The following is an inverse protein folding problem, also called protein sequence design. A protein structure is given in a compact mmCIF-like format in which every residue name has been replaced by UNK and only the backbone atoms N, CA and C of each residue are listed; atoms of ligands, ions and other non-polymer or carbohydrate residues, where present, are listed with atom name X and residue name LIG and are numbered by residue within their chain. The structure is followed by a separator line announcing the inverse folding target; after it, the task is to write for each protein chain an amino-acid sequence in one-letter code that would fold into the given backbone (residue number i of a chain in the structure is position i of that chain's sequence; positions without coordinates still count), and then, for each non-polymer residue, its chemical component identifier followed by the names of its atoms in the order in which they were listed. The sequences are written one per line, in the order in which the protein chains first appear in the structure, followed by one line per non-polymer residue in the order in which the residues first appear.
data_IF_865773165818
#
_entry.id   IF_865773165818
#
_cell.length_a   1.000
_cell.length_b   1.000
_cell.length_c   1.000
_cell.angle_alpha   90.00
_cell.angle_beta   90.00
_cell.angle_gamma   90.00
#
_symmetry.space_group_name_H-M   'P 1'
#
loop_
_entity.id
_entity.type
_entity.pdbx_description
1 polymer ?
#
# COMPACT_ATOMS: atom_id res chain seq x y z
N UNK A 1 -15.14 3.52 21.75
CA UNK A 1 -16.17 2.13 21.98
C UNK A 1 -15.95 1.20 20.62
N UNK A 2 -14.58 0.08 20.23
CA UNK A 2 -14.76 -0.08 19.32
C UNK A 2 -15.72 -1.94 19.38
N UNK A 3 -16.74 -0.84 17.73
CA UNK A 3 -17.47 -2.58 17.25
C UNK A 3 -16.52 -3.92 16.55
N UNK A 4 -16.52 -4.81 17.60
CA UNK A 4 -15.44 -5.80 16.83
C UNK A 4 -17.32 -6.52 15.92
N UNK A 5 -16.76 -6.36 14.35
CA UNK A 5 -18.01 -6.22 13.04
C UNK A 5 -17.07 -7.94 13.07
N UNK A 6 -17.96 -8.87 13.71
CA UNK A 6 -17.13 -10.12 13.17
C UNK A 6 -17.99 -11.18 13.93
N UNK A 7 -19.31 -11.46 13.83
CA UNK A 7 -20.20 -12.85 13.87
C UNK A 7 -20.48 -13.67 12.88
N UNK A 8 -20.04 -12.65 11.42
CA UNK A 8 -19.38 -13.80 10.02
C UNK A 8 -18.13 -13.69 9.89
N UNK A 9 -17.32 -14.29 10.88
CA UNK A 9 -16.09 -14.39 10.50
C UNK A 9 -15.79 -15.40 9.21
N UNK A 10 -14.94 -14.93 8.12
CA UNK A 10 -14.67 -15.77 7.34
C UNK A 10 -13.92 -16.40 8.27
N UNK A 11 -13.49 -17.84 8.29
CA UNK A 11 -12.63 -18.41 9.59
C UNK A 11 -10.88 -18.00 9.06
N UNK A 12 -10.59 -18.22 7.45
CA UNK A 12 -9.64 -18.19 7.32
C UNK A 12 -8.73 -16.76 6.83
N UNK A 13 -9.62 -15.87 6.72
CA UNK A 13 -8.88 -14.58 6.76
C UNK A 13 -8.57 -13.71 7.89
N UNK A 14 -9.07 -14.29 9.31
CA UNK A 14 -8.80 -13.77 10.29
C UNK A 14 -7.38 -14.23 11.12
N UNK A 15 -7.19 -15.68 10.31
CA UNK A 15 -6.05 -16.55 10.80
C UNK A 15 -4.51 -16.00 9.81
N UNK A 16 -5.11 -15.09 8.81
CA UNK A 16 -3.81 -14.97 7.54
C UNK A 16 -3.53 -13.01 8.05
N UNK A 17 -4.47 -12.72 8.51
CA UNK A 17 -4.88 -10.70 8.45
C UNK A 17 -5.04 -10.27 10.21
N UNK A 18 -4.59 -9.44 10.64
CA UNK A 18 -5.10 -8.65 11.55
C UNK A 18 -5.42 -7.17 10.94
N UNK A 19 -6.64 -7.27 11.98
CA UNK A 19 -7.26 -5.99 11.44
C UNK A 19 -7.47 -4.80 12.87
N UNK A 20 -7.95 -3.86 12.66
CA UNK A 20 -8.66 -2.56 13.24
C UNK A 20 -8.99 -2.24 12.57
N UNK A 21 -10.36 -1.88 12.70
CA UNK A 21 -11.48 -0.93 12.62
C UNK A 21 -11.27 0.30 13.54
N UNK A 22 -11.83 1.70 12.68
CA UNK A 22 -11.92 2.78 13.49
C UNK A 22 -13.10 3.80 12.55
N UNK A 23 -13.95 4.02 13.89
CA UNK A 23 -15.12 4.50 13.48
C UNK A 23 -14.91 6.02 13.45
N UNK A 24 -15.38 6.52 12.09
CA UNK A 24 -15.17 8.28 12.41
C UNK A 24 -17.14 8.51 12.05
N UNK A 25 -17.66 9.30 12.70
CA UNK A 25 -19.13 9.56 12.58
C UNK A 25 -19.13 10.05 10.90
N UNK A 26 -20.85 10.36 10.80
CA UNK A 26 -20.97 10.88 9.40
C UNK A 26 -19.97 10.62 7.86
N UNK A 27 -19.45 9.61 8.53
CA UNK A 27 -18.23 9.61 6.94
C UNK A 27 -19.02 8.15 6.12
N UNK A 28 -19.51 8.24 4.87
CA UNK A 28 -20.03 7.58 4.04
C UNK A 28 -18.36 7.04 3.02
N UNK A 29 -16.99 7.27 3.62
CA UNK A 29 -16.11 6.51 2.75
C UNK A 29 -14.83 6.13 3.96
N UNK A 30 -14.38 4.86 2.92
CA UNK A 30 -13.49 4.20 4.01
C UNK A 30 -12.05 4.28 3.87
N UNK A 31 -10.87 4.50 4.19
CA UNK A 31 -9.31 4.42 4.27
C UNK A 31 -9.21 3.44 4.15
N UNK A 32 -8.89 2.30 3.55
CA UNK A 32 -8.07 0.81 4.01
C UNK A 32 -6.37 1.31 4.01
N UNK A 33 -6.19 1.14 5.17
CA UNK A 33 -4.80 1.38 5.49
C UNK A 33 -3.15 -0.37 5.28
N UNK A 34 -2.97 -0.69 4.41
CA UNK A 34 -2.37 -2.11 4.14
C UNK A 34 -0.81 -1.75 4.88
N UNK A 35 -0.13 -2.43 5.62
CA UNK A 35 0.95 -2.39 6.28
C UNK A 35 1.69 -3.05 5.80
N UNK A 36 3.24 -2.38 5.37
CA UNK A 36 4.23 -3.35 5.02
C UNK A 36 4.80 -4.20 5.86
N UNK A 37 4.79 -4.34 7.35
CA UNK A 37 5.32 -4.66 8.30
C UNK A 37 4.25 -5.26 9.29
N UNK A 38 4.40 -6.91 8.99
CA UNK A 38 4.15 -7.84 9.69
C UNK A 38 3.12 -7.77 11.02
N UNK A 39 1.84 -7.60 11.78
CA UNK A 39 1.50 -7.58 13.08
C UNK A 39 1.59 -6.02 13.20
N UNK A 40 1.47 -5.06 12.74
CA UNK A 40 1.99 -3.65 12.94
C UNK A 40 0.78 -2.89 12.02
N UNK A 41 0.57 -2.06 12.80
CA UNK A 41 -0.83 -0.54 11.56
C UNK A 41 0.19 0.58 11.50
N UNK A 42 0.46 0.94 10.19
CA UNK A 42 1.34 1.89 9.92
C UNK A 42 0.02 2.86 10.30
N UNK A 43 0.64 4.16 10.25
CA UNK A 43 -0.41 5.32 10.65
C UNK A 43 -1.88 5.13 11.12
N UNK A 44 -1.78 4.13 11.82
CA UNK A 44 -2.63 4.24 13.72
C UNK A 44 -2.83 5.67 14.28
N UNK A 45 -2.18 6.59 14.08
CA UNK A 45 -2.17 7.58 14.87
C UNK A 45 -2.10 8.63 13.52
N UNK A 46 -2.92 8.60 12.33
CA UNK A 46 -2.95 9.41 11.65
C UNK A 46 -4.29 10.06 11.68
N UNK A 47 -5.12 11.47 11.56
CA UNK A 47 -6.09 11.87 11.83
C UNK A 47 -6.87 11.79 10.07
N UNK A 48 -7.70 10.47 9.80
CA UNK A 48 -8.12 10.62 8.54
C UNK A 48 -9.84 11.13 8.59
N UNK A 49 -10.06 11.81 7.89
CA UNK A 49 -11.24 12.20 7.73
C UNK A 49 -12.54 11.69 7.27
N UNK A 50 -12.11 10.03 7.15
CA UNK A 50 -13.10 8.91 6.82
C UNK A 50 -13.12 7.82 7.74
N UNK A 51 -14.13 6.33 7.61
CA UNK A 51 -13.78 5.37 8.49
C UNK A 51 -12.48 4.89 8.27
N UNK A 52 -11.86 3.98 9.08
CA UNK A 52 -10.66 3.61 8.86
C UNK A 52 -10.33 2.16 8.56
N UNK A 53 -9.78 0.99 8.10
CA UNK A 53 -9.89 -0.58 8.85
C UNK A 53 -8.08 -0.43 8.16
N UNK A 54 -7.31 -0.99 9.36
CA UNK A 54 -5.74 -0.93 9.05
C UNK A 54 -6.06 -2.63 9.24
N UNK A 55 -5.05 -3.07 7.97
CA UNK A 55 -4.97 -4.35 7.86
C UNK A 55 -2.82 -4.74 7.47
N UNK A 56 -2.78 -5.63 8.75
CA UNK A 56 -1.68 -6.42 8.47
C UNK A 56 -1.63 -7.58 8.60
N UNK A 57 -0.61 -8.57 7.53
CA UNK A 57 -0.81 -10.04 7.39
C UNK A 57 -0.20 -10.07 8.89
N UNK A 58 -0.63 -11.38 9.39
CA UNK A 58 0.33 -12.11 10.13
C UNK A 58 1.48 -12.83 9.44
N UNK A 59 1.64 -13.30 8.83
CA UNK A 59 3.12 -13.55 7.67
C UNK A 59 3.17 -12.95 6.45
N UNK A 60 4.30 -12.71 5.84
CA UNK A 60 4.99 -11.84 4.71
C UNK A 60 4.59 -12.30 3.72
N UNK A 61 3.30 -12.57 2.95
CA UNK A 61 3.06 -12.57 1.99
C UNK A 61 2.80 -11.82 0.72
N UNK A 62 2.55 -10.14 1.12
CA UNK A 62 2.36 -9.28 0.11
C UNK A 62 1.00 -8.91 -0.18
N UNK A 63 0.37 -9.59 0.44
CA UNK A 63 -1.52 -9.34 0.08
C UNK A 63 -1.42 -10.70 -0.85
N UNK A 64 -1.05 -11.19 -1.55
CA UNK A 64 -1.16 -12.57 -2.49
C UNK A 64 -1.85 -13.67 -1.95
N UNK A 65 -1.33 -13.90 -0.50
CA UNK A 65 -2.27 -15.09 -0.10
C UNK A 65 -3.74 -14.77 0.62
N UNK A 66 -4.20 -16.05 0.53
CA UNK A 66 -5.92 -15.31 1.07
C UNK A 66 -6.55 -14.55 -0.14
N UNK A 67 -5.65 -13.47 -1.10
CA UNK A 67 -6.62 -12.54 -1.46
C UNK A 67 -7.81 -12.63 -1.64
N UNK A 68 -8.65 -13.57 -2.12
CA UNK A 68 -9.82 -13.12 -2.50
C UNK A 68 -11.07 -13.41 -1.06
N UNK A 69 -10.60 -14.13 -0.17
CA UNK A 69 -10.87 -14.08 1.30
C UNK A 69 -10.85 -12.63 1.32
N UNK A 70 -9.92 -11.87 1.47
CA UNK A 70 -9.80 -10.44 1.91
C UNK A 70 -10.63 -9.51 1.03
N UNK A 71 -10.89 -9.90 -0.14
CA UNK A 71 -11.75 -9.17 -1.03
C UNK A 71 -13.46 -9.42 -0.18
N UNK A 72 -13.36 -10.34 -0.30
CA UNK A 72 -14.74 -10.74 0.13
C UNK A 72 -15.49 -10.11 1.45
N UNK A 73 -14.25 -10.45 2.22
CA UNK A 73 -14.26 -9.51 3.46
C UNK A 73 -14.48 -7.74 3.17
N UNK A 74 -13.78 -7.26 2.59
CA UNK A 74 -14.30 -6.02 2.25
C UNK A 74 -15.19 -5.11 1.79
N UNK A 75 -15.94 -6.22 0.33
CA UNK A 75 -17.41 -6.27 0.06
C UNK A 75 -18.57 -6.22 0.89
N UNK A 76 -18.11 -7.00 1.66
CA UNK A 76 -19.08 -7.43 3.12
C UNK A 76 -19.19 -5.76 3.74
N UNK A 77 -17.91 -5.61 4.21
CA UNK A 77 -17.80 -4.50 5.26
C UNK A 77 -17.84 -3.36 4.36
N UNK A 78 -18.28 -2.90 2.73
CA UNK A 78 -18.46 -1.91 1.71
C UNK A 78 -20.14 -1.90 2.64
N UNK A 79 -20.27 -2.92 1.77
CA UNK A 79 -21.86 -3.33 1.20
C UNK A 79 -22.86 -2.71 2.97
N UNK A 80 -22.61 -3.94 4.11
CA UNK A 80 -23.08 -3.12 5.66
C UNK A 80 -23.09 -1.93 5.55
N UNK A 81 -22.22 -1.35 5.42
CA UNK A 81 -22.07 0.47 5.76
C UNK A 81 -22.03 1.32 4.73
N UNK A 82 -22.50 0.73 3.67
CA UNK A 82 -23.11 1.65 2.68
C UNK A 82 -22.29 2.93 2.63
N UNK A 83 -20.82 2.36 2.09
CA UNK A 83 -19.81 3.21 1.68
C UNK A 83 -20.32 3.37 0.48
N UNK A 84 -19.65 4.99 -0.32
CA UNK A 84 -20.10 5.42 -1.32
C UNK A 84 -18.45 5.22 -2.05
N UNK A 85 -17.37 5.51 -1.11
CA UNK A 85 -16.43 5.05 -1.83
C UNK A 85 -15.05 4.93 -0.76
N UNK A 86 -14.11 3.95 -1.08
CA UNK A 86 -13.01 2.99 -0.85
C UNK A 86 -11.86 3.69 -1.21
N UNK A 87 -10.68 4.34 0.20
CA UNK A 87 -9.40 4.62 -0.15
C UNK A 87 -8.70 3.50 -0.18
N UNK A 88 -7.49 2.54 -0.75
CA UNK A 88 -6.63 2.45 -0.21
C UNK A 88 -5.37 2.51 -0.24
N UNK A 89 -4.66 2.64 0.46
CA UNK A 89 -3.46 2.84 1.03
C UNK A 89 -2.33 2.20 1.54
N UNK A 90 -1.28 2.61 0.85
CA UNK A 90 0.02 1.60 1.88
C UNK A 90 1.32 2.30 2.10
N UNK A 91 2.39 1.61 2.06
CA UNK A 91 4.17 1.76 1.60
C UNK A 91 4.92 0.64 1.36
N UNK A 92 5.85 0.79 0.28
CA UNK A 92 6.49 -0.35 -0.26
C UNK A 92 5.24 -1.69 -0.16
N UNK A 93 5.68 -3.13 0.40
CA UNK A 93 4.56 -4.03 0.25
C UNK A 93 2.74 -3.29 0.26
N UNK A 94 2.76 -2.40 1.10
CA UNK A 94 1.54 -2.55 1.71
C UNK A 94 0.91 -1.72 0.71
N UNK A 95 1.56 -1.05 -0.44
CA UNK A 95 1.04 -0.21 -1.85
C UNK A 95 1.14 -1.09 -2.52
N UNK A 96 2.07 -2.08 -2.51
CA UNK A 96 1.73 -3.62 -3.77
C UNK A 96 0.48 -4.06 -3.61
N UNK A 97 -0.15 -4.52 -2.01
CA UNK A 97 -1.07 -4.81 -1.74
C UNK A 97 -2.35 -4.16 -1.83
N UNK A 98 -2.43 -2.44 -1.69
CA UNK A 98 -3.23 -1.86 -1.64
C UNK A 98 -3.81 -1.69 -3.56
N UNK A 99 -2.43 -1.39 -4.27
CA UNK A 99 -2.68 -2.04 -5.68
C UNK A 99 -3.54 -2.69 -6.06
N UNK A 100 -3.37 -4.24 -5.78
CA UNK A 100 -3.75 -5.20 -6.02
C UNK A 100 -4.92 -5.54 -5.44
N UNK A 101 -5.13 -5.11 -4.23
CA UNK A 101 -6.63 -5.56 -4.02
C UNK A 101 -7.66 -4.50 -4.69
N UNK A 102 -7.09 -2.87 -5.01
CA UNK A 102 -7.90 -2.35 -5.24
C UNK A 102 -8.27 -2.44 -7.00
N UNK A 103 -7.58 -3.00 -7.29
CA UNK A 103 -8.02 -3.59 -9.08
C UNK A 103 -8.85 -5.17 -8.32
N UNK A 104 -8.55 -6.06 -7.55
CA UNK A 104 -9.72 -6.94 -7.79
C UNK A 104 -10.86 -6.55 -7.33
N UNK A 105 -11.00 -5.29 -5.85
CA UNK A 105 -12.25 -5.01 -5.60
C UNK A 105 -12.72 -3.99 -6.49
N UNK A 106 -12.09 -3.34 -7.12
CA UNK A 106 -13.27 -2.52 -8.35
C UNK A 106 -13.86 -3.56 -9.30
N UNK A 107 -13.27 -4.94 -9.78
CA UNK A 107 -14.08 -5.52 -10.47
C UNK A 107 -15.12 -6.27 -9.53
N UNK A 108 -14.73 -6.71 -8.41
CA UNK A 108 -16.06 -7.69 -7.86
C UNK A 108 -17.32 -6.61 -7.47
N UNK A 109 -16.99 -4.86 -7.21
CA UNK A 109 -18.06 -4.17 -6.84
C UNK A 109 -18.60 -4.05 -8.35
N UNK A 110 -18.27 -3.91 -9.04
CA UNK A 110 -18.75 -3.59 -10.77
C UNK A 110 -19.67 -5.07 -11.11
N UNK A 111 -18.72 -6.22 -10.70
CA UNK A 111 -19.87 -7.50 -11.32
C UNK A 111 -20.82 -7.57 -10.45
N UNK A 112 -20.63 -7.30 -8.79
CA UNK A 112 -22.07 -6.97 -7.97
C UNK A 112 -22.69 -5.90 -8.06
N UNK A 113 -22.39 -5.21 -9.02
CA UNK A 113 -23.41 -3.58 -9.33
C UNK A 113 -23.20 -2.83 -8.22
N UNK A 114 -22.22 -2.79 -7.01
CA UNK A 114 -22.55 -1.95 -5.79
C UNK A 114 -21.99 -1.04 -6.31
N UNK A 115 -22.53 0.41 -6.28
CA UNK A 115 -22.03 1.77 -6.50
C UNK A 115 -20.87 2.41 -5.79
N UNK A 116 -20.23 1.75 -5.65
CA UNK A 116 -18.44 2.36 -4.58
C UNK A 116 -17.43 2.62 -5.43
N UNK A 117 -16.87 3.86 -5.84
CA UNK A 117 -15.58 4.34 -6.23
C UNK A 117 -14.58 3.57 -5.43
N UNK A 118 -13.64 3.18 -6.06
CA UNK A 118 -12.03 2.83 -5.45
C UNK A 118 -11.03 3.84 -6.01
N UNK A 119 -10.26 4.16 -5.17
CA UNK A 119 -9.00 4.78 -5.26
C UNK A 119 -7.78 4.07 -4.14
N UNK A 120 -6.75 4.25 -5.00
CA UNK A 120 -5.69 4.08 -4.81
C UNK A 120 -4.50 4.83 -4.66
N UNK A 121 -3.88 5.32 -3.22
CA UNK A 121 -2.72 5.83 -3.53
C UNK A 121 -2.12 5.14 -2.58
N UNK A 122 -0.69 4.91 -3.25
CA UNK A 122 0.59 3.84 -3.55
C UNK A 122 1.83 4.32 -3.25
N UNK A 123 2.54 4.60 -1.78
CA UNK A 123 3.68 5.19 -1.89
C UNK A 123 5.38 4.21 -1.94
N UNK A 124 5.76 4.49 -2.90
CA UNK A 124 7.00 3.59 -3.39
C UNK A 124 6.60 2.63 -3.59
N UNK A 125 5.52 1.84 -4.27
CA UNK A 125 5.00 0.73 -4.60
C UNK A 125 6.28 -0.31 -5.09
N UNK A 126 6.29 -1.79 -4.55
CA UNK A 126 6.99 -2.76 -5.32
C UNK A 126 5.35 -3.41 -6.31
N UNK A 127 5.76 -3.60 -7.54
CA UNK A 127 5.25 -3.58 -8.32
C UNK A 127 5.57 -5.00 -9.21
N UNK A 128 6.48 -5.67 -9.59
CA UNK A 128 6.81 -6.99 -9.72
C UNK A 128 7.32 -7.68 -8.46
N UNK A 129 6.16 -8.51 -8.12
CA UNK A 129 6.89 -9.96 -7.11
C UNK A 129 7.29 -11.19 -7.96
N UNK A 130 6.68 -11.46 -8.84
CA UNK A 130 6.82 -12.37 -9.47
C UNK A 130 6.33 -12.21 -11.07
N UNK A 131 7.23 -12.85 -12.14
CA UNK A 131 8.19 -13.33 -11.71
C UNK A 131 9.49 -13.06 -10.90
N UNK A 132 10.48 -13.61 -10.62
CA UNK A 132 11.78 -13.17 -9.48
C UNK A 132 12.11 -11.75 -10.10
N UNK A 133 11.84 -10.90 -8.96
CA UNK A 133 12.39 -9.57 -9.34
C UNK A 133 13.64 -8.85 -8.68
N UNK A 134 14.91 -9.17 -9.90
CA UNK A 134 15.93 -8.60 -9.62
C UNK A 134 16.40 -6.66 -8.81
N UNK A 135 15.26 -6.19 -9.22
CA UNK A 135 15.33 -5.15 -8.55
C UNK A 135 15.26 -5.13 -7.20
N UNK A 136 14.90 -5.85 -6.45
CA UNK A 136 14.25 -6.28 -5.26
C UNK A 136 14.52 -7.42 -4.58
N UNK A 137 15.38 -8.37 -5.40
CA UNK A 137 16.17 -9.39 -5.10
C UNK A 137 16.85 -9.59 -3.61
N UNK A 138 17.54 -8.60 -3.40
CA UNK A 138 18.41 -8.80 -2.47
C UNK A 138 17.49 -8.43 -0.99
N UNK A 139 16.50 -8.07 -0.91
CA UNK A 139 15.06 -8.13 0.41
C UNK A 139 15.11 -8.68 1.17
N UNK A 140 15.48 -9.23 2.36
CA UNK A 140 15.69 -10.61 3.00
C UNK A 140 13.58 -10.21 3.05
N UNK A 141 12.97 -9.77 3.08
CA UNK A 141 11.24 -10.28 3.11
C UNK A 141 11.04 -10.99 1.42
N UNK A 142 11.29 -10.29 0.64
CA UNK A 142 11.05 -10.85 -0.36
C UNK A 142 11.82 -12.42 -0.65
N UNK A 143 12.83 -12.18 -0.24
CA UNK A 143 13.83 -13.79 -0.18
C UNK A 143 12.58 -14.82 0.39
N UNK A 144 12.22 -14.31 1.52
CA UNK A 144 11.65 -15.58 2.49
C UNK A 144 10.01 -15.80 1.99
N UNK A 145 9.43 -14.58 1.11
CA UNK A 145 8.38 -14.72 0.24
C UNK A 145 8.22 -15.94 -0.95
N UNK A 146 9.80 -16.00 -1.55
CA UNK A 146 10.02 -16.97 -2.38
C UNK A 146 10.67 -18.25 -1.88
N UNK A 147 10.69 -18.09 -0.47
CA UNK A 147 11.59 -19.33 -0.06
C UNK A 147 10.09 -20.04 0.52
N UNK A 148 8.97 -19.40 0.99
CA UNK A 148 7.47 -19.83 1.45
C UNK A 148 7.12 -20.43 0.71
N UNK A 149 6.58 -19.20 -0.33
CA UNK A 149 6.14 -20.37 -2.04
C UNK A 149 6.44 -21.56 -2.65
N UNK A 150 7.68 -22.01 -2.25
CA UNK A 150 8.82 -23.31 -3.05
C UNK A 150 7.94 -24.35 -2.05
N UNK A 151 7.36 -24.17 -0.80
CA UNK A 151 6.93 -24.93 -0.07
C UNK A 151 5.07 -24.80 0.41
N UNK A 152 4.82 -23.90 -0.26
CA UNK A 152 3.50 -23.95 0.10
C UNK A 152 2.79 -23.34 -1.02
N UNK A 153 1.86 -24.50 -1.99
CA UNK A 153 1.27 -24.05 -3.65
C UNK A 153 0.44 -23.07 -2.99
N UNK A 154 -0.49 -22.59 -1.90
CA UNK A 154 -1.53 -21.48 -2.13
C UNK A 154 -0.75 -20.26 -2.27
N UNK A 155 0.64 -20.48 -1.53
CA UNK A 155 1.38 -18.96 -1.38
C UNK A 155 1.74 -18.62 -2.92
N UNK A 156 2.06 -19.66 -3.86
CA UNK A 156 2.99 -19.94 -5.07
C UNK A 156 1.91 -20.00 -5.79
N UNK A 157 0.46 -19.72 -5.78
CA UNK A 157 -0.64 -19.83 -6.71
C UNK A 157 -0.63 -18.24 -6.18
N UNK A 158 -0.94 -17.74 -5.48
CA UNK A 158 -1.73 -16.35 -5.16
C UNK A 158 -0.40 -15.34 -5.95
N UNK A 159 1.04 -16.05 -5.69
CA UNK A 159 2.14 -15.37 -5.91
C UNK A 159 2.17 -15.17 -7.67
N UNK A 160 1.83 -16.76 -8.20
CA UNK A 160 1.74 -16.43 -9.79
C UNK A 160 0.32 -15.48 -10.17
N UNK A 161 -0.48 -15.88 -9.72
CA UNK A 161 -1.71 -14.96 -10.08
C UNK A 161 -1.75 -13.86 -10.10
N UNK A 162 -1.26 -12.94 -8.44
CA UNK A 162 -1.68 -11.29 -8.41
C UNK A 162 -0.22 -10.86 -8.60
N UNK A 163 1.38 -11.27 -8.41
CA UNK A 163 2.37 -11.26 -8.15
C UNK A 163 2.78 -10.06 -9.31
N UNK A 164 2.30 -9.94 -10.17
CA UNK A 164 2.50 -9.14 -11.61
C UNK A 164 1.40 -8.05 -11.79
N UNK A 165 1.62 -6.80 -11.70
CA UNK A 165 0.22 -5.49 -11.68
C UNK A 165 0.34 -5.36 -12.82
N UNK A 166 1.52 -5.34 -13.83
CA UNK A 166 0.76 -5.31 -15.02
C UNK A 166 -0.33 -6.15 -15.95
N UNK A 167 -0.03 -7.45 -15.36
CA UNK A 167 -0.74 -8.62 -16.19
C UNK A 167 -2.62 -8.53 -15.37
N UNK A 168 -2.90 -7.82 -14.17
CA UNK A 168 -4.30 -7.55 -13.69
C UNK A 168 -4.87 -6.15 -13.84
N UNK A 169 -4.16 -5.44 -14.55
CA UNK A 169 -4.68 -3.92 -14.90
C UNK A 169 -5.67 -4.26 -16.31
N UNK A 170 -6.05 -5.25 -16.86
CA UNK A 170 -6.79 -5.64 -18.07
C UNK A 170 -8.42 -5.34 -17.68
N UNK A 171 -9.45 -4.91 -18.59
CA UNK A 171 -10.58 -4.91 -18.90
C UNK A 171 -10.98 -3.62 -17.67
N UNK A 172 -10.08 -2.38 -16.61
CA UNK A 172 -10.58 -2.12 -15.95
C UNK A 172 -11.30 -0.47 -16.38
N UNK A 173 -12.51 -0.52 -15.52
CA UNK A 173 -13.73 0.56 -15.88
C UNK A 173 -12.50 1.79 -14.88
N UNK A 174 -12.17 3.03 -15.88
CA UNK A 174 -11.80 4.18 -14.92
C UNK A 174 -12.76 5.20 -14.23
N UNK A 175 -14.04 4.59 -14.58
CA UNK A 175 -14.92 5.35 -13.52
C UNK A 175 -15.00 4.55 -12.43
N UNK A 176 -14.60 3.60 -12.55
CA UNK A 176 -14.54 2.97 -11.02
C UNK A 176 -13.39 2.97 -10.17
N UNK A 177 -12.34 3.37 -10.70
CA UNK A 177 -10.54 2.90 -10.28
C UNK A 177 -9.88 3.99 -10.83
N UNK A 178 -9.51 4.72 -9.63
CA UNK A 178 -8.15 5.72 -9.79
C UNK A 178 -6.92 5.23 -9.28
N UNK A 179 -5.83 5.28 -9.96
CA UNK A 179 -4.27 4.83 -9.35
C UNK A 179 -3.49 5.85 -9.01
N UNK A 180 -3.02 6.13 -8.12
CA UNK A 180 -1.77 7.35 -7.74
C UNK A 180 -0.73 6.54 -7.17
N UNK A 181 0.77 6.01 -7.86
CA UNK A 181 1.73 5.95 -7.42
C UNK A 181 2.89 7.42 -7.13
N UNK A 182 2.85 7.51 -5.79
CA UNK A 182 3.82 8.38 -5.62
C UNK A 182 5.20 7.88 -5.11
N UNK A 183 5.99 8.50 -5.93
CA UNK A 183 7.74 7.83 -5.71
C UNK A 183 8.64 8.64 -5.36
N UNK A 184 9.69 8.35 -4.84
CA UNK A 184 10.78 9.33 -5.00
C UNK A 184 11.63 9.12 -6.55
N UNK A 185 11.91 10.14 -7.41
CA UNK A 185 12.50 10.18 -8.18
C UNK A 185 13.70 9.93 -8.64
N UNK A 186 14.82 10.06 -7.69
CA UNK A 186 15.60 9.91 -7.40
C UNK A 186 16.42 8.62 -6.62
N UNK A 187 15.79 7.85 -6.07
CA UNK A 187 15.57 6.24 -5.51
C UNK A 187 15.47 5.39 -6.50
N UNK A 188 16.91 4.98 -6.71
CA UNK A 188 17.01 3.67 -7.75
C UNK A 188 15.63 2.96 -8.09
N UNK A 189 15.62 1.80 -6.61
CA UNK A 189 14.47 1.19 -7.14
C UNK A 189 12.93 1.30 -7.17
N UNK A 190 12.85 2.62 -6.32
CA UNK A 190 11.14 3.02 -6.60
C UNK A 190 10.98 3.31 -8.12
N UNK A 191 12.16 4.13 -8.93
CA UNK A 191 12.45 4.71 -10.59
C UNK A 191 11.56 3.60 -10.91
N UNK A 192 12.59 2.71 -10.85
CA UNK A 192 12.38 1.13 -11.77
C UNK A 192 11.41 0.09 -11.46
N UNK A 193 10.69 0.81 -10.29
CA UNK A 193 9.55 0.30 -9.78
C UNK A 193 7.92 1.16 -10.61
N UNK A 194 8.04 2.04 -10.31
CA UNK A 194 7.23 3.44 -11.43
C UNK A 194 7.36 3.13 -12.50
N UNK A 195 8.48 2.95 -12.99
CA UNK A 195 8.63 2.79 -14.85
C UNK A 195 7.77 1.63 -15.12
N UNK A 196 7.82 0.65 -14.28
CA UNK A 196 7.23 -1.21 -14.87
C UNK A 196 5.35 -0.28 -15.29
N UNK A 197 5.27 0.39 -14.45
CA UNK A 197 3.68 0.64 -14.90
C UNK A 197 3.52 2.31 -15.89
N UNK A 198 4.69 2.92 -16.24
CA UNK A 198 4.60 3.85 -17.12
C UNK A 198 3.46 3.96 -18.71
N UNK A 199 3.40 2.30 -19.21
CA UNK A 199 2.06 2.60 -20.15
C UNK A 199 1.23 2.24 -19.72
N UNK A 200 0.69 2.28 -18.67
CA UNK A 200 -0.43 2.17 -18.00
C UNK A 200 -1.49 3.08 -18.11
N UNK A 201 -2.36 3.55 -18.96
CA UNK A 201 -3.37 4.87 -18.96
C UNK A 201 -4.41 4.97 -17.86
N UNK A 202 -4.32 3.62 -16.77
CA UNK A 202 -4.83 3.87 -15.43
C UNK A 202 -4.25 4.41 -14.34
N UNK A 203 -3.26 4.31 -14.47
CA UNK A 203 -2.17 5.11 -13.37
C UNK A 203 -1.44 5.95 -13.62
N UNK A 204 -1.84 6.97 -12.86
CA UNK A 204 -0.90 8.13 -12.45
C UNK A 204 0.33 7.73 -11.75
N UNK A 205 1.25 8.26 -12.79
CA UNK A 205 2.86 8.02 -11.71
C UNK A 205 3.27 10.00 -11.43
N UNK A 206 3.56 9.98 -10.34
CA UNK A 206 3.69 11.20 -9.01
C UNK A 206 4.70 11.14 -8.81
N UNK A 207 6.54 11.44 -9.62
CA UNK A 207 7.33 11.30 -8.94
C UNK A 207 7.43 12.43 -7.72
N UNK A 208 8.39 12.74 -6.69
CA UNK A 208 8.65 13.36 -5.86
C UNK A 208 10.18 14.26 -6.65
N UNK A 209 10.44 15.14 -6.94
CA UNK A 209 11.89 15.98 -7.45
C UNK A 209 12.18 15.94 -6.31
N UNK A 210 13.83 15.46 -6.91
CA UNK A 210 15.09 14.91 -6.19
C UNK A 210 14.80 14.24 -5.14
N UNK A 211 13.95 13.53 -4.59
CA UNK A 211 13.35 12.73 -3.45
C UNK A 211 14.42 11.61 -3.28
N UNK A 212 14.70 11.12 -3.07
CA UNK A 212 15.91 9.71 -2.70
C UNK A 212 16.06 8.93 -1.91
N UNK A 213 14.49 9.38 -1.05
CA UNK A 213 14.48 7.66 -0.15
C UNK A 213 13.25 7.06 -0.96
N UNK A 214 13.38 5.87 -0.15
CA UNK A 214 11.80 4.84 -0.50
C UNK A 214 11.03 5.28 0.05
N UNK A 215 10.86 5.73 1.09
CA UNK A 215 9.61 6.42 2.35
C UNK A 215 8.92 7.66 2.01
N UNK A 216 8.53 7.48 0.69
CA UNK A 216 7.82 8.61 0.22
C UNK A 216 6.61 9.17 0.77
N UNK A 217 5.95 8.10 1.41
CA UNK A 217 4.80 8.37 2.41
C UNK A 217 4.48 9.30 3.85
N UNK A 218 6.02 9.74 4.32
CA UNK A 218 6.16 10.69 5.08
C UNK A 218 6.21 11.80 4.93
N UNK A 219 6.21 12.57 3.20
CA UNK A 219 6.07 13.65 3.45
C UNK A 219 4.45 14.48 3.20
N UNK A 220 3.49 13.09 3.54
CA UNK A 220 1.83 13.20 3.39
C UNK A 220 1.91 13.35 4.73
N UNK A 221 2.64 12.66 5.89
CA UNK A 221 1.79 12.22 7.12
C UNK A 221 2.84 12.67 8.39
N UNK A 222 4.39 13.73 7.89
CA UNK A 222 4.78 14.32 8.90
C UNK A 222 5.53 15.19 8.51
N UNK A 223 5.52 16.64 9.49
CA UNK A 223 5.76 17.59 9.34
C UNK A 223 6.72 18.31 10.06
N UNK A 224 7.64 19.31 9.44
CA UNK A 224 8.43 20.12 10.50
C UNK A 224 9.58 19.10 10.95
N UNK A 225 9.21 19.56 12.47
CA UNK A 225 10.78 18.48 12.89
C UNK A 225 10.38 17.28 12.96
N UNK A 226 8.99 16.67 13.17
CA UNK A 226 8.15 15.36 13.29
C UNK A 226 9.19 14.48 11.63
N UNK A 227 9.23 15.60 10.39
CA UNK A 227 9.61 14.48 9.67
C UNK A 227 11.07 14.77 9.13
N UNK A 228 11.85 15.73 9.21
CA UNK A 228 13.18 15.52 10.08
C UNK A 228 13.78 14.85 10.34
N UNK A 229 13.28 14.12 11.83
CA UNK A 229 13.66 13.18 13.21
C UNK A 229 13.30 11.71 12.32
N UNK A 230 12.42 11.97 11.14
CA UNK A 230 11.75 10.39 10.83
C UNK A 230 12.68 10.12 9.83
N UNK A 231 13.24 10.63 8.75
CA UNK A 231 14.13 10.91 7.89
C UNK A 231 15.63 10.43 8.48
N UNK A 232 15.73 11.16 9.30
CA UNK A 232 17.31 10.54 9.85
C UNK A 232 17.18 9.18 10.27
N UNK A 233 16.16 8.95 11.32
CA UNK A 233 16.18 7.62 11.87
C UNK A 233 15.67 6.65 11.11
N UNK A 234 15.54 7.12 9.64
CA UNK A 234 15.56 5.74 8.51
C UNK A 234 16.97 5.60 7.88
N UNK A 235 17.65 6.35 7.89
CA UNK A 235 19.39 6.50 7.47
C UNK A 235 20.37 5.63 8.60
N UNK A 236 19.50 5.92 9.78
CA UNK A 236 20.50 4.88 10.58
C UNK A 236 19.48 3.64 11.43
N UNK A 237 18.35 2.52 10.83
CA UNK A 237 17.88 1.77 10.98
C UNK A 237 18.84 0.56 11.01
N UNK A 238 18.36 -0.24 11.95
CA UNK A 238 18.35 -1.54 11.95
C UNK A 238 18.04 -2.55 11.15
N UNK A 239 16.93 -2.28 10.64
CA UNK A 239 15.53 -3.11 9.92
C UNK A 239 16.55 -3.43 8.51
N UNK A 240 16.99 -4.72 8.16
CA UNK A 240 17.18 -5.04 7.02
C UNK A 240 16.64 -4.62 5.85
N UNK A 241 15.73 -4.49 5.37
CA UNK A 241 14.87 -4.34 4.24
C UNK A 241 15.32 -2.77 4.46
N UNK A 242 14.44 -1.62 5.29
CA UNK A 242 14.84 -0.77 5.07
C UNK A 242 16.81 -0.54 4.84
N UNK A 243 17.52 -0.80 5.46
CA UNK A 243 18.82 -0.51 5.01
C UNK A 243 19.17 -1.07 3.30
N UNK A 244 18.85 -1.82 3.18
CA UNK A 244 19.29 -2.13 1.43
C UNK A 244 18.43 -1.16 0.62
N UNK A 245 16.99 -0.79 0.93
CA UNK A 245 16.57 0.85 0.07
C UNK A 245 16.98 1.94 0.84
N UNK A 246 18.22 2.10 1.85
CA UNK A 246 18.53 3.46 1.97
C UNK A 246 19.92 3.78 0.42
N UNK A 247 19.57 4.91 0.53
CA UNK A 247 19.87 5.75 -0.73
C UNK A 247 21.60 5.82 0.10
N UNK A 248 22.59 5.74 -1.10
CA UNK A 248 24.28 6.02 -1.10
C UNK A 248 24.44 7.17 -0.79
N UNK A 249 25.03 7.36 0.07
CA UNK A 249 25.56 9.02 0.46
C UNK A 249 24.18 9.85 1.31
N UNK A 250 23.18 8.87 1.89
CA UNK A 250 22.02 9.11 3.00
C UNK A 250 21.98 10.72 3.28
N UNK A 251 23.46 10.40 4.32
CA UNK A 251 23.40 12.05 5.25
C UNK A 251 23.59 13.06 4.50
N UNK A 252 24.38 13.48 3.19
CA UNK A 252 24.49 14.13 2.41
C UNK A 252 23.06 14.85 1.78
N UNK A 253 22.27 13.32 0.97
CA UNK A 253 21.20 14.08 0.43
C UNK A 253 20.23 14.01 1.59
N UNK A 254 20.08 13.88 2.66
CA UNK A 254 19.28 14.30 3.52
C UNK A 254 19.35 15.96 3.63
N UNK A 255 20.58 16.08 4.36
CA UNK A 255 20.61 17.86 4.43
C UNK A 255 20.16 18.61 2.97
N UNK A 256 20.29 18.25 2.04
CA UNK A 256 20.09 18.93 0.90
C UNK A 256 18.11 18.96 0.27
N UNK A 257 17.63 18.06 1.13
CA UNK A 257 16.50 17.73 0.39
C UNK A 257 16.03 18.79 2.22
N UNK A 258 16.09 18.22 2.99
CA UNK A 258 15.28 18.97 4.43
C UNK A 258 15.69 21.02 3.97
N UNK A 259 17.00 21.30 3.23
CA UNK A 259 16.92 22.68 2.67
C UNK A 259 15.68 22.98 1.71
N UNK A 260 15.46 22.11 1.32
CA UNK A 260 13.87 21.93 0.20
C UNK A 260 12.77 21.84 0.96
N UNK A 261 12.50 20.98 1.83
CA UNK A 261 11.37 20.23 2.24
C UNK A 261 10.25 21.26 1.98
N UNK A 262 10.46 22.11 2.62
CA UNK A 262 9.30 23.31 2.66
C UNK A 262 7.97 23.73 0.94
N UNK A 263 8.87 23.44 0.26
CA UNK A 263 8.28 23.12 -1.36
C UNK A 263 7.49 22.09 -1.11
N UNK A 264 7.22 21.28 -0.25
CA UNK A 264 6.21 19.95 -0.27
C UNK A 264 5.02 19.73 0.86
N UNK A 265 4.33 20.77 0.42
CA UNK A 265 3.04 20.48 1.53
C UNK A 265 2.02 20.14 1.24
N UNK A 266 1.88 18.82 1.40
CA UNK A 266 0.74 17.62 1.55
C UNK A 266 0.63 17.08 1.78
N UNK A 267 -1.29 17.34 2.65
CA UNK A 267 -1.56 16.06 3.25
C UNK A 267 -2.31 14.78 2.48
N UNK A 268 -2.17 13.88 3.39
CA UNK A 268 -2.56 12.73 2.65
C UNK A 268 -4.00 12.74 2.49
N UNK A 269 -4.73 13.49 3.60
CA UNK A 269 -6.24 13.35 3.23
C UNK A 269 -6.62 13.87 1.74
N UNK A 270 -5.73 15.02 1.48
CA UNK A 270 -5.96 15.58 0.16
C UNK A 270 -5.85 14.87 -0.97
N UNK A 271 -5.16 14.00 -0.79
CA UNK A 271 -5.18 12.43 -1.77
C UNK A 271 -5.81 11.75 -1.93
N UNK A 272 -6.69 11.47 -0.52
CA UNK A 272 -7.71 10.65 -0.71
C UNK A 272 -8.65 11.34 -0.50
N UNK A 273 -8.81 12.13 -0.50
CA UNK A 273 -10.35 12.87 -0.40
C UNK A 273 -10.29 13.78 -1.61
N UNK A 274 -10.98 13.54 -2.87
CA UNK A 274 -11.86 14.16 -4.11
C UNK A 274 -12.80 13.91 -3.93
#
# INVERSE_FOLDING_TARGET
MGFLLGEKIFPNVIDTFNFLYEYKENSNSLSVVLSPIKNKFILRGYDFKTNKLFVSEKFIAYYTYNHENLINYLVDLISKNNYHSVNLTGSSKGSFGAIILGISLSKKLKLLKILCKVRVVAFSPQTEIYPLNNNIIGLPSYKNLIKFAKNYNSIDWGLKTYGLIRKILDDIDKNFLSIFVIYGENHFHDKVEAQRLSCSSLIKLLPIPSYSFHTSIVLYTKKGEQLSKTLTNKIHTSNEDAAYLSPKNSNNLLKDFLLNVDKFNYDLNDLLLD
#
